data_IF_171881031263
#
_entry.id   IF_171881031263
#
_cell.length_a   1.000
_cell.length_b   1.000
_cell.length_c   1.000
_cell.angle_alpha   90.00
_cell.angle_beta   90.00
_cell.angle_gamma   90.00
#
_symmetry.space_group_name_H-M   'P 1'
#
loop_
_entity.id
_entity.type
_entity.pdbx_description
1 polymer ?
#
# COMPACT_ATOMS: atom_id res chain seq x y z
N UNK A 1 20.52 49.48 -83.68
CA UNK A 1 21.96 49.27 -82.98
C UNK A 1 21.75 50.35 -81.55
N UNK A 2 21.62 49.59 -80.52
CA UNK A 2 22.24 50.05 -79.08
C UNK A 2 21.32 50.91 -78.68
N UNK A 3 20.23 50.62 -77.58
CA UNK A 3 20.08 51.48 -76.51
C UNK A 3 20.90 51.94 -75.67
N UNK A 4 21.22 53.03 -75.06
CA UNK A 4 21.85 53.45 -74.12
C UNK A 4 20.83 54.43 -72.78
N UNK A 5 20.16 54.07 -72.11
CA UNK A 5 19.54 54.96 -71.05
C UNK A 5 19.98 55.55 -70.17
N UNK A 6 20.46 56.94 -70.06
CA UNK A 6 20.97 57.48 -68.67
C UNK A 6 19.82 57.99 -68.57
N UNK A 7 19.43 57.79 -66.95
CA UNK A 7 18.56 58.41 -66.21
C UNK A 7 19.14 60.09 -65.27
N UNK A 8 18.80 61.45 -65.72
CA UNK A 8 18.60 62.05 -64.91
C UNK A 8 17.94 61.83 -63.33
N UNK A 9 18.88 62.41 -62.50
CA UNK A 9 18.63 62.62 -61.23
C UNK A 9 17.86 63.98 -60.26
N UNK A 10 16.43 64.19 -60.14
CA UNK A 10 16.12 65.20 -60.26
C UNK A 10 15.51 64.80 -58.60
N UNK A 11 15.96 65.63 -57.87
CA UNK A 11 16.11 65.40 -56.31
C UNK A 11 14.96 66.52 -55.46
N UNK A 12 13.72 65.84 -55.52
CA UNK A 12 12.23 66.70 -54.91
C UNK A 12 12.24 66.65 -53.31
N UNK A 13 13.06 68.11 -53.18
CA UNK A 13 13.05 68.19 -51.91
C UNK A 13 11.65 68.09 -50.87
N UNK A 14 11.55 66.99 -50.30
CA UNK A 14 10.21 66.74 -49.42
C UNK A 14 10.09 67.25 -48.10
N UNK A 15 9.44 68.02 -48.18
CA UNK A 15 8.77 68.93 -47.28
C UNK A 15 8.64 68.01 -45.85
N UNK A 16 8.48 68.37 -44.57
CA UNK A 16 8.04 67.79 -43.16
C UNK A 16 7.09 67.68 -43.18
N UNK A 17 6.82 66.34 -43.38
CA UNK A 17 4.85 66.06 -42.95
C UNK A 17 5.20 65.82 -41.27
N UNK A 18 4.56 66.49 -40.72
CA UNK A 18 4.09 66.31 -39.41
C UNK A 18 4.05 65.18 -38.32
N UNK A 19 4.77 64.67 -37.84
CA UNK A 19 4.49 63.37 -36.80
C UNK A 19 2.88 63.69 -36.40
N UNK A 20 1.78 63.00 -36.88
CA UNK A 20 0.41 62.72 -36.65
C UNK A 20 0.89 61.67 -35.04
N UNK A 21 0.72 62.28 -34.13
CA UNK A 21 0.32 61.53 -32.62
C UNK A 21 -0.39 60.45 -32.69
N UNK A 22 -0.37 59.59 -33.03
CA UNK A 22 -1.40 58.12 -33.13
C UNK A 22 -2.15 58.13 -31.76
N UNK A 23 -3.10 58.75 -31.55
CA UNK A 23 -4.02 58.73 -30.11
C UNK A 23 -4.08 57.61 -30.14
N UNK A 24 -3.41 56.81 -28.92
CA UNK A 24 -3.70 55.13 -29.02
C UNK A 24 -5.14 55.58 -28.76
N UNK A 25 -5.86 54.42 -29.06
CA UNK A 25 -7.78 54.80 -28.72
C UNK A 25 -7.72 53.38 -27.24
N UNK A 26 -7.83 54.26 -26.20
CA UNK A 26 -7.98 53.55 -24.70
C UNK A 26 -9.17 52.44 -25.42
N UNK A 27 -8.70 51.36 -25.49
CA UNK A 27 -10.25 50.12 -25.76
C UNK A 27 -10.67 49.72 -24.13
N UNK A 28 -11.61 50.27 -23.94
CA UNK A 28 -12.53 50.43 -22.32
C UNK A 28 -12.80 48.92 -22.72
N UNK A 29 -11.96 48.01 -22.00
CA UNK A 29 -12.26 46.87 -21.36
C UNK A 29 -13.56 46.91 -20.65
N UNK A 30 -14.49 45.96 -21.26
CA UNK A 30 -15.96 45.69 -21.11
C UNK A 30 -15.87 45.46 -19.58
N UNK A 31 -16.30 45.64 -18.79
CA UNK A 31 -16.49 45.03 -17.31
C UNK A 31 -16.32 43.70 -16.72
N UNK A 32 -17.10 42.89 -18.23
CA UNK A 32 -17.07 41.71 -18.46
C UNK A 32 -15.60 41.37 -18.60
N UNK A 33 -15.27 41.62 -19.30
CA UNK A 33 -13.42 41.50 -19.53
C UNK A 33 -12.71 41.49 -18.31
N UNK A 34 -12.96 41.57 -17.61
CA UNK A 34 -11.96 42.19 -16.26
C UNK A 34 -12.50 40.85 -15.67
N UNK A 35 -13.76 40.63 -15.73
CA UNK A 35 -13.94 38.97 -14.45
C UNK A 35 -13.49 38.26 -15.29
N UNK A 36 -13.36 37.89 -16.30
CA UNK A 36 -13.14 36.95 -17.35
C UNK A 36 -10.96 36.98 -17.19
N UNK A 37 -10.48 37.48 -17.13
CA UNK A 37 -9.52 37.77 -17.07
C UNK A 37 -8.84 37.75 -15.44
N UNK A 38 -9.71 37.99 -14.30
CA UNK A 38 -9.53 37.31 -13.07
C UNK A 38 -9.64 35.90 -13.01
N UNK A 39 -10.67 35.54 -13.30
CA UNK A 39 -10.69 33.85 -13.20
C UNK A 39 -9.60 33.35 -14.16
N UNK A 40 -9.10 33.73 -15.09
CA UNK A 40 -7.97 33.00 -15.72
C UNK A 40 -6.37 33.24 -14.80
N UNK A 41 -6.55 34.64 -14.31
CA UNK A 41 -5.42 34.38 -13.63
C UNK A 41 -5.66 33.40 -11.97
N UNK A 42 -6.58 33.51 -11.48
CA UNK A 42 -7.12 32.13 -10.78
C UNK A 42 -6.51 30.84 -11.03
N UNK A 43 -7.32 30.75 -11.84
CA UNK A 43 -7.25 28.91 -12.49
C UNK A 43 -5.78 29.14 -12.65
N UNK A 44 -5.01 29.69 -13.59
CA UNK A 44 -3.63 29.64 -13.52
C UNK A 44 -2.62 29.19 -11.96
N UNK A 45 -3.02 30.32 -10.63
CA UNK A 45 -2.96 30.25 -9.52
C UNK A 45 -2.68 29.01 -8.96
N UNK A 46 -4.00 29.10 -9.17
CA UNK A 46 -4.61 27.20 -8.85
C UNK A 46 -3.63 25.53 -9.35
N UNK A 47 -3.85 25.67 -10.67
CA UNK A 47 -2.71 24.86 -11.47
C UNK A 47 -0.89 24.92 -10.83
N UNK A 48 -0.57 25.96 -10.82
CA UNK A 48 0.58 25.92 -10.28
C UNK A 48 0.96 25.45 -8.09
N UNK A 49 0.08 25.90 -7.37
CA UNK A 49 -0.21 25.01 -6.33
C UNK A 49 -0.61 23.27 -6.39
N UNK A 50 -1.57 23.41 -7.34
CA UNK A 50 -1.57 21.78 -7.27
C UNK A 50 -0.49 21.27 -7.53
N UNK A 51 -0.06 21.41 -8.88
CA UNK A 51 1.32 21.01 -9.66
C UNK A 51 2.55 20.97 -8.42
N UNK A 52 2.81 22.27 -7.60
CA UNK A 52 3.59 22.18 -6.67
C UNK A 52 3.62 20.89 -5.56
N UNK A 53 2.40 21.09 -5.00
CA UNK A 53 1.62 20.25 -3.95
C UNK A 53 1.55 18.51 -4.63
N UNK A 54 1.33 18.13 -5.88
CA UNK A 54 1.74 16.66 -6.40
C UNK A 54 3.39 16.30 -6.49
N UNK A 55 4.28 17.56 -6.50
CA UNK A 55 5.35 16.70 -6.78
C UNK A 55 5.77 16.50 -4.86
N UNK A 56 5.68 17.40 -4.27
CA UNK A 56 6.21 17.35 -2.96
C UNK A 56 5.82 16.20 -2.43
N UNK A 57 4.14 15.41 -2.38
CA UNK A 57 3.47 14.01 -2.08
C UNK A 57 4.70 12.96 -2.72
N UNK A 58 5.24 13.15 -4.17
CA UNK A 58 6.08 11.88 -4.62
C UNK A 58 6.86 11.64 -4.19
N UNK A 59 8.12 12.97 -3.85
CA UNK A 59 9.30 12.70 -2.97
C UNK A 59 9.65 11.81 -1.63
N UNK A 60 8.55 12.07 -1.00
CA UNK A 60 8.40 10.77 0.50
C UNK A 60 8.18 9.53 0.26
N UNK A 61 8.25 9.45 -1.12
CA UNK A 61 7.88 7.73 -1.37
C UNK A 61 9.26 7.08 -1.75
N UNK A 62 10.41 7.44 -2.45
CA UNK A 62 11.51 6.79 -3.12
C UNK A 62 12.04 6.95 -2.48
N UNK A 63 12.99 7.42 -1.05
CA UNK A 63 14.06 7.68 -0.73
C UNK A 63 14.09 6.04 0.46
N UNK A 64 13.38 5.15 0.65
CA UNK A 64 13.49 4.07 1.57
C UNK A 64 13.38 3.11 0.93
N UNK A 65 13.28 2.79 -0.43
CA UNK A 65 13.32 1.52 -1.32
C UNK A 65 14.03 0.85 -1.69
N UNK A 66 15.34 1.47 -2.37
CA UNK A 66 16.50 1.42 -3.06
C UNK A 66 17.81 0.79 -2.05
N UNK A 67 17.72 1.25 -0.74
CA UNK A 67 18.65 -0.02 0.07
C UNK A 67 18.32 -1.00 0.70
N UNK A 68 16.96 -1.38 0.71
CA UNK A 68 16.39 -2.56 1.29
C UNK A 68 16.98 -3.58 0.54
N UNK A 69 16.88 -3.34 -1.10
CA UNK A 69 17.12 -4.75 -2.05
C UNK A 69 18.23 -4.95 -2.41
N UNK A 70 19.69 -4.43 -2.05
CA UNK A 70 20.74 -5.05 -1.56
C UNK A 70 21.19 -6.30 -0.82
N UNK A 71 20.28 -5.81 0.55
CA UNK A 71 20.74 -6.58 1.87
C UNK A 71 19.72 -7.90 1.27
N UNK A 72 18.55 -8.11 1.04
CA UNK A 72 17.98 -9.21 0.96
C UNK A 72 18.35 -10.58 0.03
N UNK A 73 18.83 -9.81 -0.61
CA UNK A 73 19.49 -10.62 -2.11
C UNK A 73 20.82 -11.95 -1.68
N UNK A 74 21.29 -11.04 -0.56
CA UNK A 74 22.79 -11.68 -0.18
C UNK A 74 22.61 -12.61 0.89
N UNK A 75 21.43 -12.70 2.06
CA UNK A 75 20.53 -13.28 2.89
C UNK A 75 20.20 -14.66 2.46
N UNK A 76 19.35 -14.47 1.16
CA UNK A 76 18.73 -15.82 0.81
C UNK A 76 19.77 -16.85 0.06
N UNK A 77 20.68 -16.20 -0.30
CA UNK A 77 21.86 -17.17 -1.25
C UNK A 77 22.92 -17.99 0.08
N UNK A 78 22.98 -17.90 0.94
CA UNK A 78 23.36 -18.47 2.01
C UNK A 78 22.66 -19.61 2.16
N UNK A 79 21.02 -19.06 2.54
CA UNK A 79 20.21 -19.80 3.42
C UNK A 79 19.74 -21.38 2.17
N UNK A 80 19.92 -20.98 0.96
CA UNK A 80 19.42 -22.19 0.19
C UNK A 80 20.60 -23.18 0.32
N UNK A 81 21.95 -22.80 0.31
CA UNK A 81 22.93 -24.47 0.27
C UNK A 81 22.87 -24.98 1.32
N UNK A 82 22.48 -25.03 2.27
CA UNK A 82 21.87 -25.79 3.12
C UNK A 82 20.86 -26.26 3.50
N UNK A 83 20.08 -26.22 2.99
CA UNK A 83 18.68 -26.85 2.78
C UNK A 83 18.89 -28.30 2.01
N UNK A 84 20.14 -27.98 0.90
CA UNK A 84 20.13 -29.01 -0.39
C UNK A 84 20.95 -30.02 0.23
N UNK A 85 21.38 -29.94 1.70
CA UNK A 85 22.53 -30.91 2.22
C UNK A 85 21.37 -32.23 2.87
N UNK A 86 20.23 -31.72 3.32
CA UNK A 86 19.28 -32.90 4.08
C UNK A 86 18.49 -33.47 3.50
N UNK A 87 17.78 -32.99 2.26
CA UNK A 87 17.30 -34.29 1.60
C UNK A 87 17.79 -35.59 1.05
N UNK A 88 19.24 -35.73 1.34
CA UNK A 88 19.69 -36.57 0.58
C UNK A 88 19.95 -37.85 1.73
N UNK A 89 19.49 -37.61 3.10
CA UNK A 89 19.62 -38.35 4.15
C UNK A 89 18.40 -39.18 4.26
N UNK A 90 17.05 -38.54 4.20
CA UNK A 90 15.81 -39.19 4.01
C UNK A 90 15.12 -40.53 3.36
N UNK A 91 15.61 -40.54 2.28
CA UNK A 91 15.45 -41.55 1.27
C UNK A 91 15.64 -43.13 1.45
N UNK A 92 16.15 -43.05 3.10
CA UNK A 92 16.66 -44.73 2.67
C UNK A 92 15.31 -45.40 4.58
N UNK A 93 14.52 -44.72 4.96
CA UNK A 93 13.85 -45.43 6.02
C UNK A 93 12.44 -45.30 5.56
N UNK A 94 11.92 -46.37 4.68
CA UNK A 94 10.56 -46.54 4.67
C UNK A 94 10.20 -48.17 3.86
N UNK A 95 10.87 -49.00 4.60
CA UNK A 95 9.66 -50.45 4.10
C UNK A 95 10.40 -51.31 5.55
N UNK A 96 9.50 -51.51 6.43
CA UNK A 96 9.37 -52.53 7.27
C UNK A 96 8.05 -52.27 8.04
N UNK A 97 7.05 -53.37 7.90
CA UNK A 97 6.07 -54.30 8.71
C UNK A 97 4.85 -53.61 9.59
N UNK A 98 3.99 -54.16 9.40
CA UNK A 98 2.95 -54.88 9.94
C UNK A 98 1.64 -53.65 10.90
N UNK A 99 0.81 -54.06 10.11
CA UNK A 99 -0.09 -55.28 10.86
C UNK A 99 -0.51 -55.63 11.77
N UNK A 100 -1.79 -55.12 12.41
CA UNK A 100 -2.55 -55.80 13.22
C UNK A 100 -3.86 -55.35 14.52
N UNK A 101 -4.58 -55.51 14.32
CA UNK A 101 -5.22 -55.55 15.42
C UNK A 101 -6.22 -53.99 16.12
N UNK A 102 -7.18 -53.61 15.45
CA UNK A 102 -8.75 -54.08 16.46
C UNK A 102 -8.90 -54.18 18.20
N UNK A 103 -10.21 -53.45 18.15
CA UNK A 103 -10.82 -53.51 19.81
C UNK A 103 -10.03 -52.96 21.03
N UNK A 104 -10.56 -51.64 21.57
CA UNK A 104 -11.12 -51.67 22.70
C UNK A 104 -11.91 -50.18 23.60
N UNK A 105 -13.08 -50.05 23.25
CA UNK A 105 -14.05 -49.26 24.27
C UNK A 105 -13.59 -48.67 26.29
N UNK A 106 -13.41 -48.03 26.26
CA UNK A 106 -14.48 -47.68 27.18
C UNK A 106 -13.99 -45.34 27.79
N UNK A 107 -15.01 -44.74 28.16
CA UNK A 107 -14.74 -43.72 28.24
C UNK A 107 -15.16 -43.79 29.78
N UNK A 108 -14.33 -43.11 31.31
CA UNK A 108 -15.41 -41.67 31.31
C UNK A 108 -14.44 -40.73 32.27
N UNK A 109 -14.49 -39.43 31.75
CA UNK A 109 -14.87 -38.36 32.93
C UNK A 109 -14.28 -38.10 34.49
N UNK A 110 -13.64 -36.67 34.64
CA UNK A 110 -14.14 -35.91 35.14
C UNK A 110 -12.27 -34.91 35.81
N UNK A 111 -13.02 -33.66 35.37
CA UNK A 111 -13.07 -32.30 36.48
C UNK A 111 -11.60 -31.82 37.16
N UNK A 112 -11.25 -30.55 37.18
CA UNK A 112 -10.60 -29.47 37.99
C UNK A 112 -9.14 -29.48 38.55
N UNK A 113 -8.67 -28.28 37.94
CA UNK A 113 -8.74 -27.72 38.97
C UNK A 113 -8.16 -26.15 38.65
N UNK A 114 -8.50 -25.27 39.25
CA UNK A 114 -8.06 -23.50 39.44
C UNK A 114 -6.56 -23.37 39.32
N UNK A 115 -5.27 -22.44 39.15
CA UNK A 115 -4.67 -21.53 39.84
C UNK A 115 -4.36 -20.76 39.37
N UNK A 116 -4.61 -19.65 39.69
CA UNK A 116 -4.41 -17.83 39.32
C UNK A 116 -3.13 -17.55 40.24
N UNK A 117 -2.02 -17.33 39.52
CA UNK A 117 -1.19 -16.47 39.90
C UNK A 117 -0.44 -15.69 38.91
N UNK A 118 -0.58 -13.98 38.90
CA UNK A 118 -0.68 -13.01 39.05
C UNK A 118 1.16 -12.42 39.39
N UNK A 119 1.96 -12.45 38.61
CA UNK A 119 3.17 -11.95 38.92
C UNK A 119 3.69 -10.87 38.09
N UNK A 120 3.70 -9.34 38.32
CA UNK A 120 4.24 -8.13 38.01
C UNK A 120 5.84 -7.92 38.06
N UNK A 121 6.10 -7.70 36.79
CA UNK A 121 7.60 -7.75 36.76
C UNK A 121 8.01 -5.87 36.32
N UNK A 122 8.55 -5.44 36.10
CA UNK A 122 9.38 -4.13 36.36
C UNK A 122 9.88 -4.06 34.85
N UNK A 123 9.60 -3.09 34.05
CA UNK A 123 10.06 -3.24 32.45
C UNK A 123 12.06 -2.92 32.23
N UNK A 124 12.81 -3.78 32.08
CA UNK A 124 13.76 -3.79 31.75
C UNK A 124 13.97 -3.72 30.09
N UNK A 125 14.13 -2.61 29.40
CA UNK A 125 14.31 -2.35 28.42
C UNK A 125 15.15 -3.36 27.55
N UNK A 126 14.54 -4.32 27.02
CA UNK A 126 15.44 -5.89 26.04
C UNK A 126 14.47 -5.26 24.76
N UNK A 127 15.46 -5.09 23.92
CA UNK A 127 15.49 -4.74 22.72
C UNK A 127 15.13 -6.43 22.36
N UNK A 128 14.02 -7.11 21.96
CA UNK A 128 13.40 -8.46 21.97
C UNK A 128 13.32 -8.43 20.38
N UNK A 129 13.05 -9.23 19.71
CA UNK A 129 13.28 -9.32 18.58
C UNK A 129 11.94 -9.18 17.93
N UNK A 130 11.50 -7.89 17.97
CA UNK A 130 10.46 -7.17 17.63
C UNK A 130 9.21 -8.16 16.28
N UNK A 131 10.04 -8.72 15.43
CA UNK A 131 9.12 -9.39 14.31
C UNK A 131 8.46 -10.52 14.59
N UNK A 132 9.17 -11.37 15.28
CA UNK A 132 8.80 -12.64 15.84
C UNK A 132 7.60 -12.85 16.63
N UNK A 133 7.62 -11.27 17.82
CA UNK A 133 6.73 -11.24 18.49
C UNK A 133 5.63 -10.61 17.63
N UNK A 134 5.18 -9.68 16.87
CA UNK A 134 4.27 -9.48 16.09
C UNK A 134 3.97 -10.31 15.80
N UNK A 135 4.14 -11.28 14.95
CA UNK A 135 3.75 -12.63 13.83
C UNK A 135 2.85 -13.47 14.66
N UNK A 136 3.63 -13.91 16.38
CA UNK A 136 2.92 -14.49 17.14
C UNK A 136 1.47 -13.76 17.91
N UNK A 137 1.58 -12.19 17.62
CA UNK A 137 0.46 -11.31 18.27
C UNK A 137 -0.81 -11.27 17.25
N UNK A 138 -0.17 -11.53 15.83
CA UNK A 138 -1.43 -11.63 14.64
C UNK A 138 -2.20 -12.50 14.41
N UNK A 139 -1.44 -13.81 14.63
CA UNK A 139 -2.43 -15.13 14.50
C UNK A 139 -3.42 -15.35 15.17
N UNK A 140 -4.55 -15.70 14.92
CA UNK A 140 -5.91 -16.21 15.44
C UNK A 140 -6.66 -15.50 14.22
N UNK A 141 -8.16 -15.20 15.04
CA UNK A 141 -9.55 -15.03 14.76
C UNK A 141 -9.92 -13.68 15.17
N UNK A 142 -9.85 -12.78 14.17
CA UNK A 142 -10.74 -11.31 14.48
C UNK A 142 -11.67 -11.26 13.84
N UNK A 143 -13.07 -10.33 14.57
CA UNK A 143 -13.71 -10.10 14.06
C UNK A 143 -13.72 -8.46 14.26
N UNK A 144 -14.61 -8.05 12.57
CA UNK A 144 -15.08 -6.79 12.49
C UNK A 144 -15.95 -5.95 13.47
N UNK A 145 -15.98 -5.03 14.04
CA UNK A 145 -17.04 -4.57 14.69
C UNK A 145 -17.92 -4.27 14.15
N UNK A 146 -17.80 -3.49 12.49
CA UNK A 146 -18.61 -2.77 12.01
C UNK A 146 -19.40 -3.60 10.82
N UNK A 147 -18.99 -4.55 9.99
CA UNK A 147 -18.97 -5.58 8.46
C UNK A 147 -19.39 -7.02 9.12
N UNK A 148 -19.26 -6.88 10.29
CA UNK A 148 -19.55 -8.64 10.67
C UNK A 148 -18.52 -9.88 10.24
N UNK A 149 -17.82 -9.43 9.60
CA UNK A 149 -16.35 -9.90 8.79
C UNK A 149 -15.24 -10.78 9.84
N UNK A 150 -14.96 -11.83 9.43
CA UNK A 150 -13.83 -12.71 10.36
C UNK A 150 -12.80 -12.54 9.52
N UNK A 151 -11.67 -12.55 9.92
CA UNK A 151 -10.59 -12.38 9.77
C UNK A 151 -9.82 -13.40 10.06
N UNK A 152 -9.42 -14.56 9.71
CA UNK A 152 -8.55 -15.73 9.90
C UNK A 152 -7.24 -15.30 10.04
N UNK A 153 -6.05 -14.97 10.31
CA UNK A 153 -4.55 -15.20 10.11
C UNK A 153 -3.66 -16.52 10.58
N UNK A 154 -3.00 -17.12 9.73
CA UNK A 154 -2.27 -18.36 10.30
C UNK A 154 -1.01 -18.43 9.51
N UNK A 155 -0.38 -17.75 10.02
CA UNK A 155 1.64 -17.95 10.18
C UNK A 155 1.73 -17.19 8.68
N UNK A 156 1.16 -17.79 7.53
CA UNK A 156 1.58 -16.90 6.38
C UNK A 156 0.64 -16.77 5.58
N UNK A 157 -0.74 -17.20 6.15
CA UNK A 157 -2.16 -17.18 5.11
C UNK A 157 -2.85 -16.68 5.86
N UNK A 158 -4.46 -16.01 5.06
CA UNK A 158 -5.20 -15.36 5.87
C UNK A 158 -6.77 -15.68 4.85
N UNK A 159 -7.57 -15.14 5.63
CA UNK A 159 -9.04 -15.39 5.14
C UNK A 159 -9.79 -14.09 5.15
N UNK A 160 -10.53 -13.60 4.85
CA UNK A 160 -12.13 -12.48 5.00
C UNK A 160 -12.88 -13.19 4.94
N UNK A 161 -13.50 -13.90 5.60
CA UNK A 161 -15.03 -14.30 5.65
C UNK A 161 -16.15 -13.51 6.15
N UNK A 162 -17.14 -13.37 5.10
CA UNK A 162 -18.09 -12.53 5.60
C UNK A 162 -19.53 -12.67 5.78
N UNK A 163 -20.17 -12.52 7.02
CA UNK A 163 -20.88 -13.36 7.32
C UNK A 163 -22.56 -12.75 6.50
N UNK A 164 -22.95 -13.53 5.13
CA UNK A 164 -24.14 -13.28 4.98
C UNK A 164 -24.75 -14.24 3.59
N UNK A 165 -25.61 -14.20 3.24
CA UNK A 165 -26.54 -14.99 2.35
C UNK A 165 -25.47 -15.04 0.84
N UNK A 166 -24.88 -13.60 0.66
CA UNK A 166 -24.14 -13.77 -0.30
C UNK A 166 -22.73 -13.56 -0.59
N UNK A 167 -22.39 -14.26 0.57
CA UNK A 167 -20.80 -14.35 0.60
C UNK A 167 -20.27 -15.68 0.12
N UNK A 168 -20.44 -15.26 -1.74
CA UNK A 168 -20.02 -16.49 -2.58
C UNK A 168 -18.61 -16.90 -2.50
N UNK A 169 -17.67 -16.23 -1.76
CA UNK A 169 -16.32 -16.45 -2.00
C UNK A 169 -15.60 -15.46 -0.66
N UNK A 170 -14.86 -16.41 0.16
CA UNK A 170 -13.94 -15.31 1.01
C UNK A 170 -12.87 -14.71 0.23
N UNK A 171 -12.14 -13.82 1.09
CA UNK A 171 -10.83 -13.44 0.15
C UNK A 171 -9.60 -13.88 1.12
N UNK A 172 -9.18 -14.39 0.14
CA UNK A 172 -7.68 -15.13 0.62
C UNK A 172 -6.76 -15.34 0.27
N UNK A 173 -5.55 -15.46 1.06
CA UNK A 173 -4.30 -15.32 0.63
C UNK A 173 -3.11 -15.74 1.31
N UNK A 174 -2.11 -15.33 1.12
CA UNK A 174 -0.83 -14.90 1.69
C UNK A 174 -0.17 -13.71 2.23
N UNK A 175 0.24 -13.61 3.45
CA UNK A 175 0.76 -12.21 3.52
C UNK A 175 1.91 -12.44 4.03
N UNK A 176 2.64 -11.22 4.22
CA UNK A 176 4.15 -10.88 4.39
C UNK A 176 4.20 -9.76 5.60
N UNK A 177 4.91 -10.09 6.64
CA UNK A 177 5.43 -8.93 7.75
C UNK A 177 6.68 -8.55 7.54
N UNK A 178 6.68 -6.97 7.58
CA UNK A 178 7.85 -6.26 7.35
C UNK A 178 7.88 -5.10 8.54
N UNK A 179 8.72 -5.20 9.53
CA UNK A 179 8.66 -4.68 10.38
C UNK A 179 7.43 -4.14 10.88
N UNK A 180 6.62 -3.05 10.38
CA UNK A 180 5.38 -2.63 10.99
C UNK A 180 4.27 -2.88 9.66
N UNK A 181 4.26 -3.42 8.64
CA UNK A 181 3.89 -3.37 7.76
C UNK A 181 3.72 -4.71 7.33
N UNK A 182 2.05 -4.71 6.74
CA UNK A 182 1.66 -6.66 6.35
C UNK A 182 1.34 -6.47 4.70
N UNK A 183 1.94 -6.77 3.81
CA UNK A 183 1.47 -7.46 2.76
C UNK A 183 0.74 -8.50 2.02
N UNK A 184 -0.13 -8.26 1.94
CA UNK A 184 -1.33 -9.16 1.66
C UNK A 184 -1.21 -9.97 0.30
N UNK A 185 -0.96 -10.99 -0.48
CA UNK A 185 -1.22 -11.23 -1.56
C UNK A 185 -2.38 -12.33 -1.56
N UNK A 186 -3.24 -12.05 -2.74
CA UNK A 186 -4.50 -12.68 -2.72
C UNK A 186 -4.48 -13.40 -4.46
N UNK A 187 -4.81 -14.76 -4.05
CA UNK A 187 -5.19 -15.53 -4.80
C UNK A 187 -6.65 -16.31 -5.29
N UNK A 188 -7.29 -15.57 -4.32
CA UNK A 188 -9.05 -15.99 -4.34
C UNK A 188 -9.85 -15.02 -4.17
N UNK A 189 -10.99 -15.07 -4.44
CA UNK A 189 -12.14 -14.02 -4.29
C UNK A 189 -11.79 -13.09 -5.04
N UNK A 190 -12.62 -11.50 -4.82
CA UNK A 190 -12.87 -10.58 -5.75
C UNK A 190 -11.58 -10.00 -5.84
N UNK A 191 -10.41 -10.12 -5.25
CA UNK A 191 -9.26 -9.57 -5.23
C UNK A 191 -8.21 -10.52 -5.66
N UNK A 192 -8.71 -11.18 -6.31
CA UNK A 192 -7.27 -11.83 -7.17
C UNK A 192 -6.23 -11.43 -7.75
N UNK A 193 -4.85 -11.90 -7.10
CA UNK A 193 -4.04 -11.22 -7.99
C UNK A 193 -3.62 -9.68 -7.52
N UNK A 194 -4.40 -8.97 -6.63
CA UNK A 194 -4.00 -8.15 -6.14
C UNK A 194 -3.27 -7.44 -4.76
N UNK A 195 -2.16 -6.98 -4.49
CA UNK A 195 -0.95 -6.92 -3.64
C UNK A 195 -2.09 -5.55 -2.91
N UNK A 196 -2.08 -5.93 -1.40
CA UNK A 196 -2.05 -4.96 -0.50
C UNK A 196 -1.42 -4.68 0.31
N UNK A 197 -1.06 -3.37 0.81
CA UNK A 197 0.08 -2.87 2.03
C UNK A 197 -0.31 -1.76 2.69
N UNK A 198 -0.14 -2.36 4.09
CA UNK A 198 -0.98 -2.06 5.07
C UNK A 198 -0.03 -1.36 6.40
N UNK A 199 -0.45 -0.72 6.91
CA UNK A 199 0.50 -0.60 8.24
C UNK A 199 -0.62 -1.18 9.70
N UNK A 200 0.53 -1.68 10.68
CA UNK A 200 0.02 -2.74 11.36
C UNK A 200 -0.40 -1.78 12.49
N UNK A 201 -1.35 -1.66 13.50
CA UNK A 201 -0.76 -0.94 14.75
C UNK A 201 -1.31 -2.56 15.61
N UNK A 202 -1.01 -2.79 16.54
CA UNK A 202 -1.51 -4.00 17.75
C UNK A 202 -1.81 -3.20 18.78
N UNK A 203 -2.75 -3.72 20.11
CA UNK A 203 -2.88 -2.81 20.96
C UNK A 203 -3.43 -4.65 21.80
N UNK A 204 -3.53 -4.76 22.98
CA UNK A 204 -3.80 -6.45 23.77
C UNK A 204 -4.96 -7.19 23.34
N UNK A 205 -5.72 -6.28 22.44
CA UNK A 205 -7.04 -7.08 21.87
C UNK A 205 -7.72 -6.11 20.63
N UNK A 206 -6.74 -5.78 20.03
CA UNK A 206 -7.37 -4.47 18.78
C UNK A 206 -6.31 -5.16 17.78
N UNK A 207 -6.54 -5.07 16.72
CA UNK A 207 -5.53 -5.02 15.26
C UNK A 207 -6.36 -3.74 14.71
N UNK A 208 -5.50 -2.78 14.14
CA UNK A 208 -5.94 -2.00 13.32
C UNK A 208 -4.61 -2.15 11.71
N UNK A 209 -5.78 -1.76 10.97
CA UNK A 209 -4.91 -1.94 9.50
C UNK A 209 -4.88 -0.08 8.67
N UNK A 210 -4.00 0.39 9.08
CA UNK A 210 -3.84 1.81 8.01
C UNK A 210 -3.61 0.90 6.51
N UNK A 211 -4.32 1.47 5.60
CA UNK A 211 -4.06 1.49 4.12
C UNK A 211 -2.93 2.21 3.58
N UNK A 212 -2.09 1.38 3.58
CA UNK A 212 -0.75 2.46 2.23
C UNK A 212 -0.90 2.49 0.95
N UNK A 213 -1.46 1.07 0.24
CA UNK A 213 -1.06 1.21 -0.87
C UNK A 213 -2.42 -0.15 -1.30
N UNK A 214 -3.22 -0.55 -1.87
CA UNK A 214 -3.94 -1.54 -1.86
C UNK A 214 -5.28 -1.14 -2.79
N UNK A 215 -5.20 -1.63 -4.51
CA UNK A 215 -6.11 -1.71 -5.42
C UNK A 215 -7.37 -2.10 -5.67
N UNK A 216 -7.61 -3.33 -4.61
CA UNK A 216 -8.58 -3.90 -3.95
C UNK A 216 -9.72 -2.93 -3.25
N UNK A 217 -10.88 -2.57 -3.42
CA UNK A 217 -11.70 -1.94 -2.79
C UNK A 217 -12.44 -2.65 -1.67
N UNK A 218 -13.11 -3.84 -2.06
CA UNK A 218 -13.50 -4.63 -0.96
C UNK A 218 -12.50 -4.74 0.18
N UNK A 219 -11.70 -5.65 -0.01
CA UNK A 219 -10.20 -5.38 1.00
C UNK A 219 -9.73 -4.73 2.24
N UNK A 220 -9.70 -3.29 1.16
CA UNK A 220 -9.87 -2.27 1.62
C UNK A 220 -10.60 -2.00 2.33
N UNK A 221 -11.74 -1.72 2.04
CA UNK A 221 -13.06 -1.11 2.86
C UNK A 221 -13.03 -2.34 4.20
N UNK A 222 -12.95 -3.45 4.35
CA UNK A 222 -12.99 -4.57 5.38
C UNK A 222 -11.96 -4.13 6.55
N UNK A 223 -10.68 -4.01 5.60
CA UNK A 223 -9.55 -4.25 6.47
C UNK A 223 -9.16 -3.02 7.42
N UNK A 224 -9.94 -1.90 7.09
CA UNK A 224 -9.63 -0.71 7.71
C UNK A 224 -10.68 -0.39 8.87
N UNK A 225 -11.32 -1.27 8.76
CA UNK A 225 -12.60 -1.72 10.25
C UNK A 225 -11.51 -1.81 11.18
N UNK A 226 -12.23 -1.83 12.58
CA UNK A 226 -11.72 -2.32 13.63
C UNK A 226 -12.10 -3.53 13.84
N UNK A 227 -11.03 -4.18 14.41
CA UNK A 227 -10.63 -5.59 14.23
C UNK A 227 -11.01 -6.22 16.73
N UNK A 228 -11.66 -7.00 16.59
CA UNK A 228 -11.52 -7.35 18.07
C UNK A 228 -11.03 -8.67 17.99
N UNK A 229 -10.08 -9.13 19.04
CA UNK A 229 -9.80 -10.33 19.20
C UNK A 229 -10.49 -11.67 19.53
N UNK A 230 -10.94 -12.43 18.60
CA UNK A 230 -11.68 -13.43 19.21
C UNK A 230 -11.21 -14.49 20.20
N UNK A 231 -11.75 -14.65 21.50
CA UNK A 231 -11.27 -15.57 22.56
C UNK A 231 -12.19 -16.67 22.05
N UNK A 232 -11.22 -17.87 21.60
CA UNK A 232 -11.47 -19.25 22.33
C UNK A 232 -11.30 -20.04 23.21
#
# INVERSE_FOLDING_TARGET
MANSKTNTVSYAKKKPSGKGKKKKKKVKLTTFGKILFTLIILGIIFFLVWGTYKLLNKKNKTDNNTEVTEIVKNDISASVKDIKKEEKKAEEIDNRDNKTKEEKKKEPEKTTNDKDTSKTEKPVAEHVNDKTNIKASINGYWLSTSEGAVLTMNDDSYSIDFAGIDASNPIAGTYKLQDKKIIFSTDAGSCKGEIGIYRIILDKHDIKFICEDDNCLKRKATLTTEWEWLNE
#
